data_IF_660572886415
#
_entry.id   IF_660572886415
#
_cell.length_a   1.000
_cell.length_b   1.000
_cell.length_c   1.000
_cell.angle_alpha   90.00
_cell.angle_beta   90.00
_cell.angle_gamma   90.00
#
_symmetry.space_group_name_H-M   'P 1'
#
loop_
_entity.id
_entity.type
_entity.pdbx_description
1 polymer ?
#
# COMPACT_ATOMS: atom_id res chain seq x y z
N UNK A 1 20.15 7.65 -34.03
CA UNK A 1 20.62 7.66 -32.93
C UNK A 1 22.49 8.22 -33.28
N UNK A 2 22.63 9.54 -32.25
CA UNK A 2 23.47 10.18 -31.80
C UNK A 2 24.74 9.50 -31.49
N UNK A 3 25.98 9.80 -31.56
CA UNK A 3 27.03 9.17 -30.82
C UNK A 3 27.43 8.92 -29.40
N UNK A 4 26.70 10.04 -28.73
CA UNK A 4 26.01 10.41 -27.39
C UNK A 4 24.78 9.70 -27.12
N UNK A 5 24.15 9.01 -27.28
CA UNK A 5 23.13 8.16 -27.54
C UNK A 5 23.80 6.56 -27.24
N UNK A 6 24.54 5.87 -28.34
CA UNK A 6 25.12 5.44 -28.67
C UNK A 6 26.28 4.64 -27.41
N UNK A 7 26.78 5.67 -26.57
CA UNK A 7 27.65 5.13 -25.48
C UNK A 7 26.65 5.31 -24.37
N UNK A 8 25.69 6.13 -23.94
CA UNK A 8 24.74 6.01 -22.85
C UNK A 8 24.05 4.31 -22.87
N UNK A 9 23.72 3.76 -24.17
CA UNK A 9 23.33 2.62 -23.99
C UNK A 9 24.33 1.46 -23.71
N UNK A 10 25.92 1.58 -24.46
CA UNK A 10 26.85 0.55 -23.57
C UNK A 10 27.28 0.69 -22.63
N UNK A 11 26.72 1.95 -21.48
CA UNK A 11 26.84 2.03 -20.01
C UNK A 11 25.65 1.16 -19.51
N UNK A 12 24.54 1.25 -19.80
CA UNK A 12 23.02 0.64 -19.41
C UNK A 12 23.20 -0.71 -19.07
N UNK A 13 24.02 -1.41 -20.28
CA UNK A 13 24.08 -2.60 -20.94
C UNK A 13 25.03 -3.26 -20.07
N UNK A 14 26.02 -2.71 -19.21
CA UNK A 14 26.98 -3.18 -18.82
C UNK A 14 26.61 -2.79 -17.28
N UNK A 15 25.99 -2.13 -16.66
CA UNK A 15 25.26 -2.39 -15.40
C UNK A 15 24.35 -3.04 -15.18
N UNK A 16 23.41 -3.57 -15.99
CA UNK A 16 22.35 -4.34 -15.83
C UNK A 16 22.58 -5.61 -16.62
N UNK A 17 23.64 -6.47 -16.49
CA UNK A 17 23.76 -7.60 -17.49
C UNK A 17 22.90 -9.24 -17.59
N UNK A 18 21.58 -9.06 -16.63
CA UNK A 18 20.57 -9.94 -17.10
C UNK A 18 19.24 -9.54 -17.71
N UNK A 19 19.76 -8.69 -18.39
CA UNK A 19 18.50 -8.04 -19.15
C UNK A 19 18.76 -9.51 -20.80
N UNK A 20 17.62 -9.63 -20.98
CA UNK A 20 17.55 -10.39 -22.03
C UNK A 20 17.30 -9.83 -23.24
N UNK A 21 17.76 -8.82 -23.41
CA UNK A 21 17.92 -8.24 -25.02
C UNK A 21 16.39 -7.71 -25.72
N UNK A 22 15.73 -7.67 -25.11
CA UNK A 22 14.30 -7.22 -25.62
C UNK A 22 14.04 -5.74 -25.40
N UNK A 23 14.74 -4.92 -26.67
CA UNK A 23 14.90 -3.84 -27.03
C UNK A 23 13.35 -2.58 -26.06
N UNK A 24 12.24 -3.54 -26.86
CA UNK A 24 10.97 -2.55 -26.05
C UNK A 24 10.88 -2.36 -24.81
N UNK A 25 11.36 -3.65 -23.97
CA UNK A 25 11.49 -3.08 -22.76
C UNK A 25 12.50 -2.59 -22.26
N UNK A 26 13.28 -2.42 -22.47
CA UNK A 26 14.55 -1.46 -22.72
C UNK A 26 14.54 -0.37 -22.64
N UNK A 27 13.95 0.24 -23.68
CA UNK A 27 13.17 1.75 -24.25
C UNK A 27 11.85 1.69 -22.95
N UNK A 28 11.19 1.70 -22.53
CA UNK A 28 10.37 1.17 -21.69
C UNK A 28 11.06 1.68 -20.51
N UNK A 29 12.14 1.34 -20.32
CA UNK A 29 13.12 1.80 -18.60
C UNK A 29 13.46 3.04 -18.81
N UNK A 30 14.23 3.06 -20.15
CA UNK A 30 14.77 4.03 -20.33
C UNK A 30 14.56 5.49 -19.98
N UNK A 31 13.26 5.45 -20.75
CA UNK A 31 12.02 6.38 -20.65
C UNK A 31 11.45 6.54 -19.66
N UNK A 32 11.16 5.38 -18.69
CA UNK A 32 10.69 5.77 -17.28
C UNK A 32 12.21 6.30 -16.53
N UNK A 33 13.23 6.09 -16.61
CA UNK A 33 14.00 6.17 -16.07
C UNK A 33 14.76 8.15 -16.26
N UNK A 34 14.76 8.45 -17.66
CA UNK A 34 14.77 9.57 -18.07
C UNK A 34 13.69 10.54 -17.82
N UNK A 35 12.63 10.74 -17.34
CA UNK A 35 11.25 11.32 -17.29
C UNK A 35 12.04 12.51 -16.42
N UNK A 36 12.08 13.41 -16.29
CA UNK A 36 11.69 14.91 -16.00
C UNK A 36 11.28 14.69 -14.37
N UNK A 37 10.28 14.26 -14.28
CA UNK A 37 9.97 13.58 -12.79
C UNK A 37 11.21 12.71 -11.47
N UNK A 38 12.03 12.32 -12.26
CA UNK A 38 12.54 11.48 -11.87
C UNK A 38 14.09 11.92 -11.34
N UNK A 39 14.75 12.93 -11.89
CA UNK A 39 15.77 13.68 -11.73
C UNK A 39 15.59 14.99 -10.81
N UNK A 40 13.76 15.40 -10.98
CA UNK A 40 13.44 15.97 -9.97
C UNK A 40 13.36 14.97 -8.73
N UNK A 41 13.57 13.76 -8.57
CA UNK A 41 13.88 12.82 -7.48
C UNK A 41 14.63 12.45 -6.79
N UNK A 42 15.84 12.36 -7.74
CA UNK A 42 17.23 12.10 -7.33
C UNK A 42 17.76 13.44 -6.94
N UNK A 43 17.61 14.61 -7.38
CA UNK A 43 17.86 16.42 -6.82
C UNK A 43 17.52 16.37 -5.36
N UNK A 44 16.48 15.79 -5.19
CA UNK A 44 15.90 15.83 -3.72
C UNK A 44 16.40 15.14 -2.56
N UNK A 45 16.60 13.69 -3.62
CA UNK A 45 17.58 12.98 -2.63
C UNK A 45 18.96 13.02 -2.48
N UNK A 46 19.51 13.57 -3.34
CA UNK A 46 20.55 14.43 -3.21
C UNK A 46 21.07 15.58 -2.20
N UNK A 47 20.04 16.48 -1.97
CA UNK A 47 19.70 17.61 -1.63
C UNK A 47 20.07 17.28 0.03
N UNK A 48 19.10 15.99 0.30
CA UNK A 48 18.07 15.50 1.31
C UNK A 48 19.72 15.15 2.06
N UNK A 49 20.55 13.88 1.49
CA UNK A 49 21.34 13.02 1.80
C UNK A 49 22.73 14.04 2.52
N UNK A 50 22.49 15.44 1.13
CA UNK A 50 23.74 16.51 1.64
C UNK A 50 23.40 17.30 3.02
N UNK A 51 21.97 17.95 3.42
CA UNK A 51 21.75 17.85 4.93
C UNK A 51 22.02 17.31 5.76
N UNK A 52 21.98 16.10 5.77
CA UNK A 52 22.32 15.28 6.49
C UNK A 52 23.67 15.03 7.22
N UNK A 53 24.90 14.78 5.89
CA UNK A 53 25.89 14.76 6.57
C UNK A 53 26.23 16.47 7.08
N UNK A 54 25.76 17.79 6.49
CA UNK A 54 26.19 19.14 7.11
C UNK A 54 25.78 18.90 8.62
N UNK A 55 24.80 17.97 9.03
CA UNK A 55 24.00 18.15 10.51
C UNK A 55 25.07 17.32 11.26
N UNK A 56 25.87 15.93 10.66
CA UNK A 56 26.36 15.44 11.20
C UNK A 56 27.94 16.09 11.47
N UNK A 57 28.68 17.27 10.75
CA UNK A 57 29.81 18.03 10.88
C UNK A 57 29.61 18.98 12.01
N UNK A 58 28.86 19.25 12.23
CA UNK A 58 28.34 19.87 13.51
C UNK A 58 27.80 20.06 14.50
N UNK A 59 27.53 18.56 14.46
CA UNK A 59 27.26 18.02 16.13
C UNK A 59 28.90 17.88 16.81
N UNK A 60 30.03 17.23 16.20
CA UNK A 60 31.58 16.89 16.06
C UNK A 60 32.24 17.66 17.11
N UNK A 61 31.98 19.45 16.57
CA UNK A 61 32.71 20.74 17.17
C UNK A 61 32.12 21.23 18.52
N UNK A 62 31.29 20.70 19.37
CA UNK A 62 30.86 21.92 20.39
C UNK A 62 31.25 21.08 21.65
N UNK A 63 31.59 21.68 22.53
CA UNK A 63 32.45 21.06 23.69
C UNK A 63 31.28 21.17 24.77
N UNK A 64 31.12 19.58 25.33
CA UNK A 64 29.79 19.34 26.32
C UNK A 64 29.35 19.80 27.57
N UNK A 65 29.74 21.74 27.59
CA UNK A 65 29.36 22.25 28.90
C UNK A 65 28.65 23.37 28.19
N UNK A 66 28.13 24.30 27.25
CA UNK A 66 27.99 25.38 27.29
C UNK A 66 26.32 26.03 26.57
N UNK A 67 25.66 24.56 26.60
CA UNK A 67 24.14 24.69 26.52
C UNK A 67 23.56 24.95 27.64
N UNK A 68 23.66 26.43 27.98
CA UNK A 68 22.57 27.05 29.10
C UNK A 68 21.27 27.29 28.34
N UNK A 69 19.87 26.75 28.87
CA UNK A 69 19.00 26.55 28.63
C UNK A 69 18.41 27.66 27.31
N UNK A 70 18.09 27.37 26.09
CA UNK A 70 17.20 27.53 25.18
C UNK A 70 15.98 26.76 24.59
N UNK A 71 14.67 26.74 25.21
CA UNK A 71 13.71 25.77 24.89
C UNK A 71 13.67 25.06 23.52
N UNK A 72 14.45 24.46 22.75
CA UNK A 72 13.97 23.68 21.53
C UNK A 72 13.00 22.81 21.64
N UNK A 73 11.89 23.03 21.29
CA UNK A 73 10.86 21.88 21.99
C UNK A 73 11.07 21.28 20.21
N UNK A 74 11.77 20.29 20.68
CA UNK A 74 11.93 18.96 19.40
C UNK A 74 10.44 17.94 19.43
N UNK A 75 9.39 18.58 18.80
CA UNK A 75 8.38 17.91 18.97
C UNK A 75 8.70 16.36 19.09
N UNK A 76 8.70 15.77 19.92
CA UNK A 76 8.99 14.18 20.64
C UNK A 76 8.10 13.41 19.66
N UNK A 77 8.73 12.82 18.48
CA UNK A 77 7.53 11.97 18.14
C UNK A 77 7.16 11.06 19.11
N UNK A 78 5.52 10.85 18.85
CA UNK A 78 4.83 10.27 20.20
C UNK A 78 5.66 8.75 20.88
N UNK A 79 6.07 8.77 22.05
CA UNK A 79 6.80 7.15 22.35
C UNK A 79 5.35 6.82 22.46
N UNK A 80 5.17 5.89 21.36
CA UNK A 80 4.38 5.10 21.69
C UNK A 80 4.69 3.88 22.85
N UNK A 81 3.86 3.81 23.66
CA UNK A 81 3.74 2.26 24.69
C UNK A 81 4.19 1.30 24.25
N UNK A 82 5.63 0.36 24.46
CA UNK A 82 6.08 -0.59 24.12
C UNK A 82 4.97 -1.51 24.38
N UNK A 83 3.87 -1.52 25.05
CA UNK A 83 3.53 -2.76 25.69
C UNK A 83 1.77 -2.78 24.51
N UNK A 84 1.63 -1.68 23.94
CA UNK A 84 0.82 -0.97 22.92
C UNK A 84 1.24 -2.03 21.69
N UNK A 85 2.75 -1.56 21.37
CA UNK A 85 3.09 -2.44 20.06
C UNK A 85 3.24 -3.79 20.47
N UNK A 86 3.32 -4.43 21.08
CA UNK A 86 3.52 -5.53 21.14
C UNK A 86 2.14 -6.51 21.26
N UNK A 87 1.46 -6.02 21.44
CA UNK A 87 0.01 -6.21 21.82
C UNK A 87 -0.75 -6.24 20.23
N UNK A 88 -0.15 -5.03 19.56
CA UNK A 88 -0.02 -5.03 18.00
C UNK A 88 0.00 -6.71 16.98
N UNK A 89 1.55 -6.29 17.23
CA UNK A 89 2.20 -7.19 16.49
C UNK A 89 1.97 -8.69 17.25
N UNK A 90 1.54 -9.33 18.39
CA UNK A 90 0.79 -10.56 18.63
C UNK A 90 -0.37 -10.68 17.88
N UNK A 91 -1.40 -9.41 17.90
CA UNK A 91 -2.88 -9.95 17.03
C UNK A 91 -2.64 -9.92 14.92
N UNK A 92 -1.58 -8.87 14.93
CA UNK A 92 -1.01 -9.35 13.59
C UNK A 92 -0.57 -10.77 12.75
N UNK A 93 0.15 -11.19 13.75
CA UNK A 93 1.03 -12.38 13.97
C UNK A 93 0.01 -13.62 14.19
N UNK A 94 -1.02 -13.31 14.75
CA UNK A 94 -2.32 -14.36 15.09
C UNK A 94 -3.27 -14.26 13.59
N UNK A 95 -3.93 -12.76 13.13
CA UNK A 95 -4.40 -12.59 12.12
C UNK A 95 -3.27 -13.43 10.81
N UNK A 96 -2.52 -13.21 10.85
CA UNK A 96 -1.15 -13.64 9.19
C UNK A 96 -1.59 -15.18 9.65
N UNK A 97 -1.41 -15.93 10.88
CA UNK A 97 -1.60 -17.12 11.28
C UNK A 97 -2.70 -17.94 10.46
N UNK A 98 -4.13 -17.58 10.97
CA UNK A 98 -5.18 -17.79 10.67
C UNK A 98 -5.49 -17.87 8.70
N UNK A 99 -5.07 -16.29 8.07
CA UNK A 99 -5.21 -15.96 6.32
C UNK A 99 -4.25 -17.29 5.96
N UNK A 100 -3.25 -17.75 6.77
CA UNK A 100 -2.45 -19.22 5.89
C UNK A 100 -3.17 -20.46 6.17
N UNK A 101 -3.87 -20.67 7.04
CA UNK A 101 -5.05 -21.92 7.37
C UNK A 101 -6.45 -21.65 7.10
N UNK A 102 -6.80 -20.48 6.48
CA UNK A 102 -7.98 -20.59 6.26
C UNK A 102 -8.40 -21.05 4.58
N UNK A 103 -9.43 -22.64 5.04
CA UNK A 103 -9.62 -22.52 3.59
C UNK A 103 -11.26 -22.03 3.70
N UNK A 104 -11.28 -21.17 2.49
CA UNK A 104 -12.42 -20.17 2.33
C UNK A 104 -13.25 -21.16 1.65
N UNK A 105 -14.64 -21.17 1.89
CA UNK A 105 -15.66 -22.03 1.58
C UNK A 105 -17.17 -20.54 1.58
N UNK A 106 -17.58 -20.61 0.77
CA UNK A 106 -18.55 -19.48 0.03
C UNK A 106 -19.75 -19.37 0.55
N UNK A 107 -20.12 -18.37 1.80
CA UNK A 107 -21.75 -18.90 2.70
C UNK A 107 -20.87 -19.08 3.78
N UNK A 108 -19.77 -19.57 4.59
CA UNK A 108 -19.83 -19.77 5.55
C UNK A 108 -18.42 -18.33 6.69
N UNK A 109 -18.90 -18.36 7.81
CA UNK A 109 -18.03 -16.82 8.60
C UNK A 109 -17.05 -17.70 9.27
N UNK A 110 -16.29 -17.38 8.71
CA UNK A 110 -14.90 -18.08 9.04
C UNK A 110 -14.05 -17.79 10.44
N UNK A 111 -13.62 -18.11 11.27
CA UNK A 111 -12.91 -17.63 12.27
C UNK A 111 -12.03 -16.77 12.35
N UNK A 112 -11.67 -16.58 11.27
CA UNK A 112 -10.88 -15.13 10.68
C UNK A 112 -11.80 -13.46 11.01
N UNK A 113 -12.59 -14.45 10.07
CA UNK A 113 -14.01 -13.07 10.07
C UNK A 113 -14.42 -12.88 11.58
N UNK A 114 -14.37 -13.62 12.09
CA UNK A 114 -15.85 -13.41 13.79
C UNK A 114 -14.07 -12.47 14.77
N UNK A 115 -12.85 -12.82 15.05
CA UNK A 115 -11.92 -12.59 15.27
C UNK A 115 -11.61 -10.94 15.01
N UNK A 116 -11.84 -11.03 13.70
CA UNK A 116 -11.65 -9.36 13.45
C UNK A 116 -12.58 -8.74 13.57
N UNK A 117 -14.30 -9.01 13.35
CA UNK A 117 -15.22 -8.26 13.46
C UNK A 117 -15.11 -7.65 15.45
N UNK A 118 -14.38 -9.19 16.32
CA UNK A 118 -15.02 -8.69 17.74
C UNK A 118 -13.69 -7.45 17.90
N UNK A 119 -12.60 -7.64 17.45
CA UNK A 119 -11.44 -6.74 17.50
C UNK A 119 -11.68 -5.47 16.87
N UNK A 120 -12.14 -5.16 16.16
CA UNK A 120 -13.04 -4.06 15.69
C UNK A 120 -13.73 -3.45 16.74
N UNK A 121 -14.67 -4.23 17.49
CA UNK A 121 -15.87 -3.72 18.38
C UNK A 121 -14.68 -3.05 19.90
N UNK A 122 -14.00 -3.60 19.66
CA UNK A 122 -13.04 -3.62 21.30
C UNK A 122 -11.94 -2.37 20.64
N UNK A 123 -11.68 -2.33 19.62
CA UNK A 123 -10.63 -1.38 19.17
C UNK A 123 -10.34 -1.22 17.80
N UNK A 124 -11.15 -0.27 17.18
CA UNK A 124 -11.27 -0.22 15.82
C UNK A 124 -10.47 0.53 15.11
N UNK A 125 -9.61 1.20 15.90
CA UNK A 125 -8.34 2.36 15.26
C UNK A 125 -7.02 1.15 15.45
N UNK A 126 -6.88 0.42 16.17
CA UNK A 126 -5.61 -0.48 16.79
C UNK A 126 -5.88 -1.51 15.64
N UNK A 127 -6.88 -2.28 15.43
CA UNK A 127 -7.26 -3.10 13.92
C UNK A 127 -7.52 -2.87 12.87
N UNK A 128 -7.86 -1.70 12.59
CA UNK A 128 -7.56 -1.31 11.42
C UNK A 128 -6.32 -0.64 10.92
N UNK A 129 -5.36 -0.27 11.75
CA UNK A 129 -4.19 -0.26 11.68
C UNK A 129 -3.38 -1.52 11.51
N UNK A 130 -3.45 -2.42 12.23
CA UNK A 130 -2.92 -3.94 12.13
C UNK A 130 -3.44 -4.30 10.83
N UNK A 131 -4.57 -4.49 10.28
CA UNK A 131 -5.07 -4.87 9.30
C UNK A 131 -4.54 -4.00 7.65
N UNK A 132 -4.17 -2.46 8.22
CA UNK A 132 -3.07 -1.94 7.29
C UNK A 132 -1.74 -2.60 6.98
N UNK A 133 -1.33 -2.71 8.17
CA UNK A 133 -0.27 -2.86 8.06
C UNK A 133 0.08 -4.77 7.65
N UNK A 134 -0.82 -5.41 7.58
CA UNK A 134 -0.45 -6.73 6.83
C UNK A 134 -0.91 -6.42 5.55
N UNK A 135 -1.94 -5.33 5.04
CA UNK A 135 -1.76 -5.14 3.83
C UNK A 135 -0.61 -4.68 2.84
N UNK A 136 -0.06 -3.68 3.42
CA UNK A 136 1.68 -3.38 3.05
C UNK A 136 2.20 -4.50 3.01
N UNK A 137 2.53 -5.05 4.29
CA UNK A 137 3.71 -6.19 3.88
C UNK A 137 3.04 -7.79 3.27
N UNK A 138 2.11 -7.71 3.14
CA UNK A 138 1.65 -9.02 2.25
C UNK A 138 1.16 -8.60 0.78
N UNK A 139 1.55 -7.48 0.32
CA UNK A 139 1.03 -6.76 -1.05
C UNK A 139 1.63 -7.69 -2.52
N UNK A 140 3.12 -7.77 -1.90
CA UNK A 140 3.42 -8.82 -3.21
C UNK A 140 2.80 -10.72 -3.13
N UNK A 141 2.17 -10.78 -1.95
CA UNK A 141 2.03 -12.34 -1.68
C UNK A 141 0.20 -12.25 -2.33
N UNK A 142 -0.16 -12.40 -3.42
CA UNK A 142 -1.31 -12.28 -4.40
C UNK A 142 -2.36 -13.41 -3.36
N UNK A 143 -2.04 -14.70 -3.11
CA UNK A 143 -3.04 -15.17 -2.23
C UNK A 143 -2.95 -15.46 -0.92
N UNK A 144 -2.60 -14.63 -0.22
CA UNK A 144 -2.69 -14.35 1.15
C UNK A 144 -3.59 -12.76 0.83
N UNK A 145 -2.98 -11.86 0.09
CA UNK A 145 -4.06 -10.27 -0.09
C UNK A 145 -5.43 -11.19 -0.37
N UNK A 146 -5.83 -11.69 -1.45
CA UNK A 146 -7.10 -11.87 -2.01
C UNK A 146 -7.86 -12.64 -0.33
N UNK A 147 -7.30 -13.13 0.37
CA UNK A 147 -7.69 -14.36 1.50
C UNK A 147 -7.69 -12.95 2.23
N UNK A 148 -7.12 -11.70 2.57
CA UNK A 148 -6.94 -10.40 3.48
C UNK A 148 -8.13 -9.51 2.80
N UNK A 149 -8.25 -9.35 1.38
CA UNK A 149 -9.63 -8.41 0.80
C UNK A 149 -10.72 -9.07 0.92
N UNK A 150 -10.84 -10.59 1.02
CA UNK A 150 -12.21 -11.72 0.85
C UNK A 150 -12.28 -10.96 2.71
N UNK A 151 -11.58 -11.42 3.60
CA UNK A 151 -12.19 -10.99 5.11
C UNK A 151 -12.46 -9.74 5.20
N UNK A 152 -11.94 -8.74 4.29
CA UNK A 152 -12.33 -6.98 4.36
C UNK A 152 -13.54 -6.96 4.13
N UNK A 153 -13.76 -7.48 2.94
CA UNK A 153 -15.21 -7.76 2.07
C UNK A 153 -16.43 -8.00 3.42
N UNK A 154 -16.41 -8.90 3.57
CA UNK A 154 -17.42 -9.52 4.56
C UNK A 154 -17.60 -8.70 5.51
N UNK A 155 -16.69 -7.78 6.15
CA UNK A 155 -16.83 -7.03 7.20
C UNK A 155 -17.78 -5.57 7.22
N UNK A 156 -18.79 -5.45 8.30
CA UNK A 156 -19.37 -4.06 7.48
C UNK A 156 -18.94 -3.01 7.23
N UNK A 157 -19.87 -2.74 6.56
CA UNK A 157 -18.93 -0.99 5.65
C UNK A 157 -18.55 -0.33 6.81
N UNK A 158 -19.54 0.09 7.79
CA UNK A 158 -19.46 1.03 8.89
C UNK A 158 -17.99 0.78 9.83
N UNK A 159 -18.47 -0.66 10.15
CA UNK A 159 -17.19 -1.62 10.91
C UNK A 159 -15.88 -0.85 10.69
N UNK A 160 -15.41 -1.42 8.87
CA UNK A 160 -14.39 -1.23 8.57
C UNK A 160 -13.74 0.38 7.58
N UNK A 161 -14.71 1.19 7.95
CA UNK A 161 -14.33 2.71 7.23
C UNK A 161 -13.26 3.51 8.32
N UNK A 162 -12.63 4.21 7.73
CA UNK A 162 -12.18 4.31 6.15
C UNK A 162 -11.50 3.25 5.54
N UNK A 163 -10.68 2.56 6.58
CA UNK A 163 -9.75 1.52 6.00
C UNK A 163 -10.14 0.62 5.15
N UNK A 164 -10.78 -0.03 5.02
CA UNK A 164 -11.70 -0.91 4.45
C UNK A 164 -11.57 -0.29 2.57
N UNK A 165 -12.17 0.77 2.40
CA UNK A 165 -12.82 1.28 1.66
C UNK A 165 -11.39 1.39 0.71
N UNK A 166 -10.62 1.95 1.59
CA UNK A 166 -9.18 2.89 0.98
C UNK A 166 -8.42 1.44 0.84
N UNK A 167 -8.32 0.44 1.18
CA UNK A 167 -7.23 -1.01 1.02
C UNK A 167 -7.95 -1.54 -0.79
N UNK A 168 -9.24 -1.21 -0.19
CA UNK A 168 -10.21 -1.70 -1.68
C UNK A 168 -9.85 -1.44 -3.23
N UNK A 169 -9.99 0.44 -2.76
CA UNK A 169 -10.07 1.14 -3.89
C UNK A 169 -7.91 1.02 -4.12
N UNK A 170 -6.99 0.76 -3.12
CA UNK A 170 -5.67 0.44 -3.35
C UNK A 170 -5.65 -1.14 -4.58
N UNK A 171 -6.34 -1.68 -3.73
CA UNK A 171 -6.73 -2.87 -4.30
C UNK A 171 -6.94 -2.82 -6.31
N UNK A 172 -7.43 -1.87 -6.53
CA UNK A 172 -8.01 -1.68 -7.81
C UNK A 172 -6.98 -1.47 -8.72
N UNK A 173 -5.29 -1.12 -8.19
CA UNK A 173 -4.58 -0.70 -8.53
C UNK A 173 -3.18 -1.41 -8.75
N UNK A 174 -3.71 -2.95 -8.27
CA UNK A 174 -2.57 -3.96 -8.55
C UNK A 174 -1.97 -4.22 -9.55
N UNK A 175 -1.27 -4.74 -9.68
CA UNK A 175 -0.44 -5.26 -11.15
C UNK A 175 -0.94 -6.81 -11.77
N UNK A 176 -1.78 -7.57 -10.01
CA UNK A 176 -2.53 -8.81 -10.47
C UNK A 176 -3.79 -8.97 -10.83
N UNK A 177 -4.04 -9.25 -11.86
CA UNK A 177 -5.64 -9.13 -12.11
C UNK A 177 -7.03 -9.49 -11.10
N UNK A 178 -6.62 -10.87 -10.72
CA UNK A 178 -7.54 -11.23 -9.61
C UNK A 178 -7.89 -10.32 -8.54
N UNK A 179 -6.29 -9.64 -7.81
CA UNK A 179 -6.38 -8.69 -7.05
C UNK A 179 -7.59 -7.51 -6.66
N UNK A 180 -7.14 -6.86 -8.26
CA UNK A 180 -7.80 -5.89 -8.59
C UNK A 180 -9.09 -5.90 -8.77
N UNK A 181 -9.78 -7.21 -9.30
CA UNK A 181 -11.35 -7.69 -9.30
C UNK A 181 -11.50 -7.95 -7.42
N UNK A 182 -11.07 -8.60 -6.89
CA UNK A 182 -11.47 -8.97 -5.25
C UNK A 182 -11.55 -7.36 -4.65
N UNK A 183 -10.43 -5.95 -5.37
CA UNK A 183 -10.77 -4.79 -4.71
C UNK A 183 -12.17 -4.31 -5.11
N UNK A 184 -12.79 -5.01 -6.40
CA UNK A 184 -14.36 -4.10 -6.81
C UNK A 184 -15.26 -4.97 -6.04
N UNK A 185 -14.95 -6.83 -6.02
CA UNK A 185 -16.04 -7.03 -5.38
C UNK A 185 -16.14 -7.24 -3.04
N UNK A 186 -14.87 -5.81 -3.18
CA UNK A 186 -15.36 -6.00 -1.97
C UNK A 186 -16.44 -4.59 -1.75
N UNK A 187 -16.11 -4.05 -2.83
CA UNK A 187 -17.60 -2.86 -2.98
C UNK A 187 -19.24 -3.32 -3.46
N UNK A 188 -18.78 -4.50 -4.18
CA UNK A 188 -19.95 -5.07 -4.17
C UNK A 188 -20.49 -5.98 -3.30
N UNK A 189 -19.88 -6.41 -2.55
CA UNK A 189 -20.38 -7.05 -0.88
C UNK A 189 -20.92 -6.42 0.22
N UNK A 190 -20.24 -4.51 -0.13
CA UNK A 190 -20.61 -3.90 1.10
C UNK A 190 -21.93 -3.22 0.57
N UNK A 191 -22.31 -3.45 -0.42
CA UNK A 191 -23.51 -3.01 -1.10
C UNK A 191 -23.90 -0.97 -0.33
N UNK A 192 -22.97 -0.16 -0.27
CA UNK A 192 -23.27 1.03 0.76
C UNK A 192 -22.93 2.03 -0.19
N UNK A 193 -24.33 3.22 -0.89
CA UNK A 193 -24.50 4.07 -1.54
C UNK A 193 -22.97 5.06 -1.34
N UNK A 194 -22.04 5.22 -0.17
CA UNK A 194 -21.02 5.62 -0.32
C UNK A 194 -20.24 5.49 -1.55
N UNK A 195 -20.14 4.06 -1.69
CA UNK A 195 -18.82 3.58 -2.61
C UNK A 195 -18.86 3.74 -3.89
N UNK A 196 -20.43 4.36 -4.66
CA UNK A 196 -20.85 4.89 -5.82
C UNK A 196 -19.79 6.29 -5.99
N UNK A 197 -19.76 6.81 -5.18
CA UNK A 197 -18.49 7.70 -5.74
C UNK A 197 -17.21 7.41 -6.16
N UNK A 198 -16.86 5.99 -5.92
CA UNK A 198 -15.56 5.66 -5.51
C UNK A 198 -15.56 5.06 -7.01
N UNK A 199 -16.71 4.72 -7.46
CA UNK A 199 -16.63 3.16 -8.37
C UNK A 199 -16.51 4.35 -9.56
N UNK A 200 -17.49 5.46 -9.72
CA UNK A 200 -17.39 6.17 -10.95
C UNK A 200 -15.81 6.60 -11.37
N UNK A 201 -15.42 7.04 -10.14
CA UNK A 201 -14.09 7.19 -10.34
C UNK A 201 -12.99 6.72 -11.02
N UNK A 202 -13.19 5.17 -11.36
CA UNK A 202 -12.69 4.05 -11.33
C UNK A 202 -12.17 3.99 -13.02
N UNK A 203 -11.45 3.38 -13.58
CA UNK A 203 -11.53 2.96 -14.74
C UNK A 203 -10.12 1.52 -15.06
N UNK A 204 -10.37 0.66 -15.86
CA UNK A 204 -9.76 -0.57 -16.13
C UNK A 204 -9.60 -0.68 -17.66
N UNK A 205 -8.09 -1.00 -18.17
CA UNK A 205 -7.97 -0.97 -19.28
C UNK A 205 -8.41 -2.75 -20.02
N UNK A 206 -8.45 -3.35 -19.32
CA UNK A 206 -8.82 -4.85 -19.49
C UNK A 206 -10.58 -4.73 -19.55
N UNK A 207 -10.62 -4.72 -20.79
CA UNK A 207 -12.79 -4.63 -21.14
C UNK A 207 -13.26 -5.42 -20.05
N UNK A 208 -13.13 -6.84 -20.07
CA UNK A 208 -13.76 -7.47 -18.54
C UNK A 208 -14.07 -7.15 -17.40
N UNK A 209 -13.00 -6.39 -16.81
CA UNK A 209 -13.23 -5.33 -15.73
C UNK A 209 -13.83 -4.50 -15.86
N UNK A 210 -13.42 -3.75 -16.85
CA UNK A 210 -14.12 -2.32 -17.04
C UNK A 210 -15.71 -2.95 -17.17
N UNK A 211 -15.97 -3.93 -17.93
CA UNK A 211 -17.31 -3.97 -17.80
C UNK A 211 -18.32 -4.17 -16.50
N UNK A 212 -17.41 -5.11 -15.63
CA UNK A 212 -17.90 -5.98 -14.52
C UNK A 212 -18.07 -4.57 -13.27
N UNK A 213 -17.38 -3.49 -13.72
CA UNK A 213 -17.41 -2.11 -12.97
C UNK A 213 -18.66 -1.56 -13.83
N UNK A 214 -18.82 -1.24 -14.89
CA UNK A 214 -19.95 -0.71 -15.32
C UNK A 214 -21.38 -1.42 -14.46
N UNK A 215 -21.47 -2.63 -14.79
CA UNK A 215 -22.81 -3.52 -14.20
C UNK A 215 -23.16 -3.42 -12.84
N UNK A 216 -21.38 -2.95 -11.85
CA UNK A 216 -21.70 -3.21 -10.52
C UNK A 216 -22.33 -1.86 -10.25
N UNK A 217 -21.87 -0.41 -11.51
CA UNK A 217 -22.09 0.87 -10.99
C UNK A 217 -24.03 1.06 -10.91
N UNK A 218 -24.03 0.36 -12.30
CA UNK A 218 -25.96 0.24 -12.87
C UNK A 218 -26.30 -0.74 -11.50
N UNK A 219 -26.13 -1.74 -10.87
CA UNK A 219 -27.14 -2.05 -9.48
C UNK A 219 -26.69 -1.38 -8.54
N UNK A 220 -25.90 -0.74 -8.49
CA UNK A 220 -26.09 0.45 -7.17
C UNK A 220 -26.89 1.72 -7.89
N UNK A 221 -27.31 2.38 -8.71
CA UNK A 221 -28.14 2.95 -9.35
C UNK A 221 -29.64 2.55 -9.31
N UNK A 222 -29.24 1.64 -9.65
CA UNK A 222 -31.24 0.58 -9.65
C UNK A 222 -31.81 0.23 -8.41
N UNK A 223 -30.57 0.57 -7.32
CA UNK A 223 -30.76 0.08 -5.81
C UNK A 223 -31.49 1.10 -4.98
N UNK A 224 -31.33 2.30 -5.73
CA UNK A 224 -32.03 3.78 -4.82
C UNK A 224 -33.14 3.73 -5.14
#
# INVERSE_FOLDING_TARGET
MSEKEKNSWAVFFKENPENDGNEERLLTYWINFNRPETEAIKKAAEAFARNCSETEAAVEKTPMWSIKNQAVTTKILPFFPQEKRRKAEDQKVYIISLLKNDIYDPGTVTELQLYVENQLKIDKEKTQSVLQSIYLEEFEHTSLFVNLLQVISQIEYKMIEPAGPIMALAATRHWDCEVREYGLRCYENWEDPACLSVLKALYFEEKWLQNYLEMLIADFEEGE
#
